data_IF_665618163397
#
_entry.id   IF_665618163397
#
_cell.length_a   1.000
_cell.length_b   1.000
_cell.length_c   1.000
_cell.angle_alpha   90.00
_cell.angle_beta   90.00
_cell.angle_gamma   90.00
#
_symmetry.space_group_name_H-M   'P 1'
#
loop_
_entity.id
_entity.type
_entity.pdbx_description
1 polymer ?
#
# COMPACT_ATOMS: atom_id res chain seq x y z
N UNK A 1 -8.75 44.75 4.80
CA UNK A 1 -7.29 44.29 5.38
C UNK A 1 -6.98 42.61 5.29
N UNK A 2 -7.74 42.08 4.55
CA UNK A 2 -7.16 40.18 4.32
C UNK A 2 -7.31 39.90 3.00
N UNK A 3 -6.32 40.20 2.26
CA UNK A 3 -5.89 39.97 1.16
C UNK A 3 -4.22 39.95 0.71
N UNK A 4 -3.60 40.02 1.98
CA UNK A 4 -1.95 40.48 2.24
C UNK A 4 -0.98 39.15 2.81
N UNK A 5 -1.92 38.03 3.15
CA UNK A 5 -0.96 36.80 3.59
C UNK A 5 -1.24 35.76 2.58
N UNK A 6 -1.06 35.58 1.64
CA UNK A 6 -1.62 34.54 0.67
C UNK A 6 -0.52 34.78 -0.32
N UNK A 7 0.51 35.87 -0.48
CA UNK A 7 1.51 36.08 -1.25
C UNK A 7 2.91 35.86 -1.09
N UNK A 8 3.27 35.98 0.54
CA UNK A 8 4.34 35.95 1.35
C UNK A 8 4.89 34.84 1.07
N UNK A 9 4.46 33.41 0.69
CA UNK A 9 4.93 31.74 0.76
C UNK A 9 5.52 31.50 -0.27
N UNK A 10 5.58 31.90 -1.37
CA UNK A 10 6.10 31.57 -2.67
C UNK A 10 7.28 31.92 -2.75
N UNK A 11 8.23 32.72 -2.54
CA UNK A 11 9.51 33.03 -3.51
C UNK A 11 10.64 33.33 -2.28
N UNK A 12 11.01 31.91 -1.60
CA UNK A 12 12.59 32.04 -1.24
C UNK A 12 13.61 30.69 -0.88
N UNK A 13 14.41 30.68 -2.03
CA UNK A 13 15.21 29.60 -1.94
C UNK A 13 15.16 28.18 -2.89
N UNK A 14 15.67 28.20 -3.88
CA UNK A 14 15.79 27.35 -4.76
C UNK A 14 18.10 26.95 -3.95
N UNK A 15 18.16 26.04 -4.64
CA UNK A 15 19.68 25.35 -4.88
C UNK A 15 20.18 25.17 -3.25
N UNK A 16 20.47 24.29 -2.73
CA UNK A 16 21.85 23.67 -2.16
C UNK A 16 21.94 22.09 -2.88
N UNK A 17 22.35 22.08 -4.07
CA UNK A 17 23.82 22.57 -4.35
C UNK A 17 24.86 21.33 -3.27
N UNK A 18 25.24 20.10 -3.28
CA UNK A 18 26.64 19.46 -3.34
C UNK A 18 26.26 18.01 -1.97
N UNK A 19 26.31 17.01 -2.63
CA UNK A 19 26.64 16.10 -1.38
C UNK A 19 27.60 14.53 -2.76
N UNK A 20 28.58 15.04 -2.81
CA UNK A 20 28.90 14.03 -3.89
C UNK A 20 30.65 14.52 -2.99
N UNK A 21 31.47 13.74 -2.08
CA UNK A 21 32.14 12.68 -2.93
C UNK A 21 33.00 11.21 -2.29
N UNK A 22 32.72 10.28 -2.57
CA UNK A 22 33.79 9.25 -1.74
C UNK A 22 34.01 7.93 -3.55
N UNK A 23 35.02 8.48 -3.76
CA UNK A 23 35.60 7.72 -4.65
C UNK A 23 35.96 6.64 -3.95
N UNK A 24 35.88 5.44 -3.83
CA UNK A 24 36.54 4.10 -3.61
C UNK A 24 37.37 3.46 -4.82
N UNK A 25 38.38 3.96 -5.82
CA UNK A 25 38.53 2.51 -6.22
C UNK A 25 39.21 1.77 -5.77
N UNK A 26 38.62 0.49 -5.55
CA UNK A 26 39.53 -1.01 -5.43
C UNK A 26 39.33 -1.37 -5.87
N UNK A 27 40.15 -1.85 -6.97
CA UNK A 27 40.51 -3.11 -8.22
C UNK A 27 40.70 -4.57 -7.29
N UNK A 28 39.85 -5.23 -7.21
CA UNK A 28 40.18 -6.51 -6.46
C UNK A 28 41.22 -7.08 -8.14
N UNK A 29 41.97 -8.12 -7.78
CA UNK A 29 43.16 -8.65 -8.97
C UNK A 29 42.56 -9.69 -9.69
N UNK A 30 42.71 -10.54 -10.67
CA UNK A 30 43.08 -11.04 -11.35
C UNK A 30 42.01 -11.82 -11.23
N UNK A 31 40.86 -12.20 -12.27
CA UNK A 31 40.02 -13.31 -13.01
C UNK A 31 41.24 -14.73 -12.42
N UNK A 32 40.45 -15.87 -11.52
CA UNK A 32 40.57 -17.24 -11.54
C UNK A 32 39.79 -17.99 -12.22
N UNK A 33 39.51 -18.53 -12.92
CA UNK A 33 38.93 -19.43 -13.29
C UNK A 33 37.60 -19.97 -12.47
N UNK A 34 36.49 -19.03 -12.56
CA UNK A 34 35.56 -19.40 -11.38
C UNK A 34 34.49 -20.18 -12.50
N UNK A 35 34.24 -21.34 -11.89
CA UNK A 35 33.31 -22.42 -12.11
C UNK A 35 32.05 -22.22 -12.58
N UNK A 36 31.87 -22.13 -14.21
CA UNK A 36 30.24 -21.41 -14.55
C UNK A 36 29.04 -21.83 -13.41
N UNK A 37 29.32 -23.09 -13.10
CA UNK A 37 27.94 -23.85 -12.34
C UNK A 37 27.44 -23.23 -11.19
N UNK A 38 28.77 -22.28 -10.50
CA UNK A 38 28.25 -21.64 -8.83
C UNK A 38 27.33 -20.88 -8.74
N UNK A 39 27.75 -19.91 -9.95
CA UNK A 39 26.86 -18.71 -10.61
C UNK A 39 25.70 -18.63 -10.55
N UNK A 40 25.57 -19.79 -11.64
CA UNK A 40 24.08 -19.98 -12.05
C UNK A 40 22.97 -20.03 -11.38
N UNK A 41 24.02 -21.16 -10.06
CA UNK A 41 22.86 -21.11 -8.66
C UNK A 41 22.51 -20.17 -7.90
N UNK A 42 23.60 -19.26 -7.87
CA UNK A 42 23.15 -17.94 -6.63
C UNK A 42 22.19 -16.53 -7.24
N UNK A 43 21.60 -16.84 -8.60
CA UNK A 43 20.95 -15.62 -9.53
C UNK A 43 19.31 -16.72 -9.32
N UNK A 44 19.82 -17.57 -9.43
CA UNK A 44 18.56 -18.75 -9.17
C UNK A 44 17.66 -18.78 -7.93
N UNK A 45 18.54 -18.09 -7.00
CA UNK A 45 17.80 -17.87 -5.50
C UNK A 45 17.20 -16.92 -5.27
N UNK A 46 17.35 -16.12 -5.74
CA UNK A 46 16.92 -14.43 -4.94
C UNK A 46 15.48 -14.53 -5.44
N UNK A 47 14.62 -14.94 -4.34
CA UNK A 47 13.05 -14.88 -3.89
C UNK A 47 12.82 -13.03 -4.41
N UNK A 48 12.08 -12.81 -5.30
CA UNK A 48 11.53 -11.42 -5.14
C UNK A 48 10.98 -10.70 -3.84
N UNK A 49 11.70 -9.70 -3.26
CA UNK A 49 10.67 -8.60 -2.18
C UNK A 49 9.65 -9.25 -1.61
N UNK A 50 9.31 -9.11 -0.54
CA UNK A 50 7.85 -9.56 -0.07
C UNK A 50 7.19 -7.94 0.31
N UNK A 51 6.08 -7.89 -0.07
CA UNK A 51 5.03 -6.95 -0.12
C UNK A 51 4.05 -6.92 0.92
N UNK A 52 4.19 -5.87 1.83
CA UNK A 52 3.04 -6.01 2.41
C UNK A 52 2.28 -4.47 2.62
N UNK A 53 0.92 -4.58 2.83
CA UNK A 53 -0.22 -3.53 2.74
C UNK A 53 -0.62 -3.28 3.86
N UNK A 54 -0.17 -1.85 4.62
CA UNK A 54 -1.32 -1.69 5.80
C UNK A 54 -2.46 -0.37 5.09
N UNK A 55 -3.93 -0.83 5.40
CA UNK A 55 -4.97 -0.26 5.11
C UNK A 55 -5.11 0.24 6.44
N UNK A 56 -5.63 1.85 6.53
CA UNK A 56 -6.32 2.01 7.46
C UNK A 56 -7.46 2.14 8.04
N UNK A 57 -8.18 2.55 8.59
CA UNK A 57 -9.71 2.93 9.04
C UNK A 57 -10.02 4.70 8.24
N UNK A 58 -11.56 4.20 8.19
CA UNK A 58 -12.26 5.51 7.56
C UNK A 58 -13.45 5.61 7.54
N UNK A 59 -14.43 4.96 8.39
CA UNK A 59 -15.60 4.09 8.20
C UNK A 59 -15.88 4.17 6.29
N UNK A 60 -17.00 4.64 5.68
CA UNK A 60 -17.71 4.14 4.46
C UNK A 60 -16.56 4.82 2.92
N UNK A 61 -15.75 5.42 3.72
CA UNK A 61 -14.37 6.22 2.81
C UNK A 61 -13.31 5.40 3.05
N UNK A 62 -13.03 4.41 3.65
CA UNK A 62 -12.08 3.25 3.82
C UNK A 62 -12.25 2.36 2.26
N UNK A 63 -13.48 2.29 1.84
CA UNK A 63 -13.78 1.44 0.78
C UNK A 63 -12.60 2.15 -1.09
N UNK A 64 -12.05 3.08 -0.05
CA UNK A 64 -11.20 3.21 -1.67
C UNK A 64 -10.33 2.68 -1.56
N UNK A 65 -9.46 2.04 -0.70
CA UNK A 65 -8.54 0.93 -0.53
C UNK A 65 -8.63 -0.60 -1.60
N UNK A 66 -10.45 -0.68 -1.91
CA UNK A 66 -10.16 -1.73 -2.80
C UNK A 66 -9.95 -0.73 -4.21
N UNK A 67 -9.67 0.35 -4.65
CA UNK A 67 -9.15 0.67 -5.93
C UNK A 67 -7.48 0.63 -5.56
N UNK A 68 -7.37 0.86 -4.23
CA UNK A 68 -5.33 1.02 -4.43
C UNK A 68 -5.30 -1.01 -4.72
N UNK A 69 -5.86 -1.52 -4.07
CA UNK A 69 -5.61 -3.20 -4.10
C UNK A 69 -5.77 -3.58 -5.73
N UNK A 70 -7.06 -3.20 -6.85
CA UNK A 70 -7.09 -3.33 -7.75
C UNK A 70 -6.07 -2.37 -8.54
N UNK A 71 -5.42 -1.54 -8.14
CA UNK A 71 -3.98 -0.97 -8.75
C UNK A 71 -2.96 -1.49 -8.97
N UNK A 72 -2.88 -2.57 -7.91
CA UNK A 72 -2.02 -3.45 -7.78
C UNK A 72 -1.92 -4.49 -8.05
N UNK A 73 -3.21 -5.12 -8.41
CA UNK A 73 -3.27 -5.98 -9.43
C UNK A 73 -3.07 -6.09 -10.83
N UNK A 74 -3.50 -4.75 -11.33
CA UNK A 74 -3.87 -4.07 -12.77
C UNK A 74 -2.13 -4.31 -13.12
N UNK A 75 -1.16 -3.84 -11.99
CA UNK A 75 0.06 -3.65 -12.44
C UNK A 75 1.49 -4.37 -11.88
N UNK A 76 0.48 -5.78 -11.83
CA UNK A 76 1.03 -6.85 -11.21
C UNK A 76 1.90 -7.27 -10.49
N UNK A 77 1.80 -6.14 -9.72
CA UNK A 77 2.13 -6.18 -7.76
C UNK A 77 2.14 -6.94 -7.15
N UNK A 78 2.77 -8.49 -6.69
CA UNK A 78 1.91 -9.21 -5.80
C UNK A 78 1.79 -8.33 -4.04
N UNK A 79 0.93 -8.80 -3.48
CA UNK A 79 1.13 -8.55 -2.41
C UNK A 79 0.96 -9.12 -1.41
N UNK A 80 1.72 -10.22 -0.33
CA UNK A 80 2.21 -11.31 0.12
C UNK A 80 1.57 -10.81 1.54
N UNK A 81 1.12 -9.87 2.65
CA UNK A 81 0.86 -9.67 3.92
C UNK A 81 -0.11 -8.46 3.47
N UNK A 82 -1.36 -8.50 4.14
CA UNK A 82 -1.92 -7.28 4.33
C UNK A 82 -2.56 -7.22 5.72
N UNK A 83 -2.20 -5.76 6.22
CA UNK A 83 -2.95 -5.41 7.39
C UNK A 83 -4.04 -4.77 7.90
N UNK A 84 -5.05 -4.28 8.57
CA UNK A 84 -5.80 -3.06 8.21
C UNK A 84 -6.56 -3.05 9.63
N UNK A 85 -7.62 -1.97 10.13
CA UNK A 85 -7.80 -1.43 10.73
C UNK A 85 -9.52 -1.28 10.27
N UNK A 86 -10.36 -0.98 11.41
CA UNK A 86 -11.98 -1.17 10.82
C UNK A 86 -12.22 -1.23 9.59
N UNK A 87 -12.51 -0.18 8.56
CA UNK A 87 -12.82 -0.70 7.24
C UNK A 87 -11.64 -1.19 6.34
N UNK A 88 -10.36 -0.74 7.05
CA UNK A 88 -9.23 -1.09 6.51
C UNK A 88 -9.22 -2.96 6.65
N UNK A 89 -9.50 -3.14 7.70
CA UNK A 89 -9.55 -4.90 8.28
C UNK A 89 -10.65 -5.69 7.55
N UNK A 90 -11.74 -4.74 7.49
CA UNK A 90 -13.01 -5.59 6.33
C UNK A 90 -12.20 -5.63 4.96
N UNK A 91 -11.93 -4.47 4.28
CA UNK A 91 -11.06 -4.73 2.95
C UNK A 91 -10.13 -5.43 3.16
N UNK A 92 -8.99 -5.76 3.96
CA UNK A 92 -8.32 -6.44 3.75
C UNK A 92 -8.17 -7.70 4.22
N UNK A 93 -9.47 -8.00 4.94
CA UNK A 93 -9.45 -9.15 5.60
C UNK A 93 -10.35 -10.27 4.34
N UNK A 94 -11.37 -9.44 3.54
CA UNK A 94 -11.55 -10.05 1.76
C UNK A 94 -11.00 -10.45 1.15
N UNK A 95 -10.02 -9.35 0.96
CA UNK A 95 -8.34 -9.43 0.11
C UNK A 95 -7.56 -10.83 0.35
N UNK A 96 -7.51 -10.52 1.42
CA UNK A 96 -6.68 -11.99 2.45
C UNK A 96 -7.32 -13.43 2.07
N UNK A 97 -8.89 -13.47 1.84
CA UNK A 97 -9.67 -14.95 1.17
C UNK A 97 -9.22 -15.22 0.09
N UNK A 98 -8.85 -14.57 -0.90
CA UNK A 98 -8.87 -14.46 -2.95
C UNK A 98 -9.83 -13.81 -3.32
N UNK A 99 -10.40 -12.84 -2.80
CA UNK A 99 -11.81 -12.16 -3.60
C UNK A 99 -10.95 -11.40 -4.56
N UNK A 100 -11.60 -10.88 -5.48
CA UNK A 100 -10.90 -10.46 -6.73
C UNK A 100 -11.13 -8.42 -6.20
N UNK A 101 -10.97 -7.40 -6.30
CA UNK A 101 -11.62 -5.95 -6.36
C UNK A 101 -12.25 -5.78 -7.07
N UNK A 102 -13.09 -6.38 -7.69
CA UNK A 102 -14.58 -6.58 -8.41
C UNK A 102 -15.29 -6.97 -7.73
N UNK A 103 -15.41 -8.41 -7.50
CA UNK A 103 -15.88 -9.25 -6.35
C UNK A 103 -16.37 -8.08 -4.95
N UNK A 104 -15.22 -7.83 -4.41
CA UNK A 104 -15.06 -6.72 -3.82
C UNK A 104 -16.77 -5.56 -3.90
N UNK A 105 -16.10 -5.05 -5.20
CA UNK A 105 -17.00 -3.39 -5.49
C UNK A 105 -18.15 -4.43 -5.93
N UNK A 106 -18.72 -5.51 -6.26
CA UNK A 106 -20.43 -6.25 -6.11
C UNK A 106 -20.80 -6.91 -4.91
N UNK A 107 -19.76 -7.26 -4.20
CA UNK A 107 -20.39 -7.32 -2.71
C UNK A 107 -20.94 -5.84 -2.08
N UNK A 108 -19.91 -4.97 -2.38
CA UNK A 108 -20.42 -3.97 -1.45
C UNK A 108 -21.57 -2.61 -1.72
N UNK A 109 -21.94 -2.75 -3.39
CA UNK A 109 -22.88 -2.24 -3.99
C UNK A 109 -23.93 -2.28 -3.61
N UNK A 110 -24.01 -4.17 -3.27
CA UNK A 110 -25.00 -4.58 -2.68
C UNK A 110 -25.53 -4.10 -1.17
N UNK A 111 -24.74 -3.47 -0.23
CA UNK A 111 -24.62 -3.31 1.33
C UNK A 111 -25.48 -1.89 1.63
N UNK A 112 -26.33 -1.85 2.11
CA UNK A 112 -26.67 -0.64 2.79
C UNK A 112 -26.05 0.17 4.04
N UNK A 113 -25.29 0.84 3.77
CA UNK A 113 -23.80 1.20 4.36
C UNK A 113 -24.86 2.31 5.35
N UNK A 114 -25.92 2.84 5.46
CA UNK A 114 -26.26 2.98 6.72
C UNK A 114 -26.80 2.53 7.77
N UNK A 115 -27.42 1.31 7.43
CA UNK A 115 -27.73 0.20 8.37
C UNK A 115 -26.32 -0.40 9.30
N UNK A 116 -25.44 -0.41 8.33
CA UNK A 116 -23.91 -1.08 8.47
C UNK A 116 -23.36 -0.18 9.62
N UNK A 117 -23.31 0.95 9.12
CA UNK A 117 -21.89 2.27 9.84
C UNK A 117 -22.96 3.27 10.52
N UNK A 118 -24.74 3.17 10.93
CA UNK A 118 -25.51 4.05 11.00
C UNK A 118 -25.34 4.20 12.80
N UNK A 119 -25.38 4.80 13.50
CA UNK A 119 -25.22 4.91 14.71
C UNK A 119 -26.42 4.79 16.22
N UNK A 120 -27.30 4.12 15.24
CA UNK A 120 -28.66 3.29 15.54
C UNK A 120 -29.06 1.86 15.34
N UNK A 121 -28.85 1.22 16.28
CA UNK A 121 -29.68 -0.26 16.34
C UNK A 121 -31.25 0.14 16.59
N UNK A 122 -31.74 -0.24 15.18
CA UNK A 122 -32.96 -0.50 15.13
C UNK A 122 -33.73 -1.29 16.29
N UNK A 123 -35.20 -1.09 16.51
CA UNK A 123 -35.63 -1.09 17.86
C UNK A 123 -35.76 -3.01 18.41
N UNK A 124 -35.96 -3.15 16.78
CA UNK A 124 -36.18 -4.93 16.56
C UNK A 124 -34.75 -5.77 16.98
N UNK A 125 -33.65 -5.07 17.09
CA UNK A 125 -32.25 -5.55 17.22
C UNK A 125 -32.00 -5.40 18.80
N UNK A 126 -32.51 -4.71 19.48
CA UNK A 126 -32.05 -4.42 20.93
C UNK A 126 -32.58 -5.59 21.82
N UNK A 127 -31.68 -5.87 22.25
CA UNK A 127 -31.51 -7.05 23.05
C UNK A 127 -32.26 -6.47 24.62
N UNK A 128 -33.58 -7.15 24.64
CA UNK A 128 -34.18 -6.51 25.63
C UNK A 128 -33.74 -7.36 26.77
N UNK A 129 -32.39 -7.75 27.78
CA UNK A 129 -32.36 -8.52 28.59
C UNK A 129 -31.23 -7.52 29.51
#
# INVERSE_FOLDING_TARGET
MRLALCVSLLLLLPSLLQAQPETVAATPPASTPENPVATATKIAQQQRPKIGVALEGGGAMGLAHIGVLKWFEEHHIPVDYVAGTSMGGLVGGLYATGMTPEEMQELIEGLDWRKILGDRTPYEDLSYR
#
